data_IF_475100072249
#
_entry.id   IF_475100072249
#
_cell.length_a   1.000
_cell.length_b   1.000
_cell.length_c   1.000
_cell.angle_alpha   90.00
_cell.angle_beta   90.00
_cell.angle_gamma   90.00
#
_symmetry.space_group_name_H-M   'P 1'
#
loop_
_entity.id
_entity.type
_entity.pdbx_description
1 polymer ?
#
# COMPACT_ATOMS: atom_id res chain seq x y z
N UNK A 1 0.16 -27.18 -16.10
CA UNK A 1 0.06 -25.49 -15.44
C UNK A 1 1.51 -25.67 -14.63
N UNK A 2 1.53 -26.58 -13.75
CA UNK A 2 2.92 -26.92 -12.68
C UNK A 2 4.40 -26.70 -13.35
N UNK A 3 4.73 -27.29 -13.82
CA UNK A 3 5.64 -27.64 -14.63
C UNK A 3 5.87 -26.29 -15.69
N UNK A 4 4.70 -25.63 -16.05
CA UNK A 4 5.30 -24.93 -16.83
C UNK A 4 5.61 -23.51 -16.03
N UNK A 5 4.84 -23.35 -14.81
CA UNK A 5 5.28 -22.43 -13.84
C UNK A 5 6.72 -22.66 -13.25
N UNK A 6 7.06 -23.63 -12.90
CA UNK A 6 8.41 -23.95 -12.43
C UNK A 6 9.93 -24.24 -13.53
N UNK A 7 9.12 -24.12 -14.43
CA UNK A 7 9.93 -23.53 -16.00
C UNK A 7 9.98 -22.40 -16.24
N UNK A 8 9.55 -21.19 -15.24
CA UNK A 8 10.12 -20.01 -15.66
C UNK A 8 10.93 -19.40 -14.34
N UNK A 9 11.16 -20.41 -13.09
CA UNK A 9 12.20 -20.45 -12.42
C UNK A 9 13.81 -20.74 -13.20
N UNK A 10 13.60 -20.57 -14.11
CA UNK A 10 15.22 -20.70 -15.32
C UNK A 10 14.93 -19.23 -15.66
N UNK A 11 15.92 -18.58 -15.44
CA UNK A 11 16.17 -17.00 -15.70
C UNK A 11 16.29 -16.83 -17.03
N UNK A 12 16.37 -18.14 -18.18
CA UNK A 12 16.69 -17.55 -19.03
C UNK A 12 15.30 -17.90 -20.07
N UNK A 13 14.45 -18.69 -19.14
CA UNK A 13 13.20 -18.65 -19.98
C UNK A 13 12.26 -17.98 -19.38
N UNK A 14 12.35 -16.85 -18.63
CA UNK A 14 11.64 -16.29 -17.95
C UNK A 14 12.25 -14.93 -18.48
N UNK A 15 13.58 -14.51 -19.31
CA UNK A 15 14.01 -13.40 -19.83
C UNK A 15 13.75 -13.20 -21.20
N UNK A 16 13.75 -14.77 -22.13
CA UNK A 16 13.18 -15.17 -23.12
C UNK A 16 11.05 -14.27 -23.25
N UNK A 17 10.68 -14.99 -22.24
CA UNK A 17 9.11 -14.58 -22.03
C UNK A 17 8.59 -13.19 -22.28
N UNK A 18 9.48 -12.42 -20.92
CA UNK A 18 9.71 -10.89 -21.12
C UNK A 18 9.78 -10.39 -22.02
N UNK A 19 10.29 -10.48 -23.00
CA UNK A 19 11.27 -10.03 -24.18
C UNK A 19 10.20 -10.28 -25.34
N UNK A 20 9.33 -11.60 -25.47
CA UNK A 20 8.68 -11.95 -26.37
C UNK A 20 7.25 -11.33 -26.75
N UNK A 21 6.61 -11.00 -25.10
CA UNK A 21 5.34 -10.71 -25.12
C UNK A 21 4.67 -11.81 -25.31
N UNK A 22 5.05 -12.76 -25.88
CA UNK A 22 4.57 -14.56 -26.12
C UNK A 22 3.84 -14.73 -24.52
N UNK A 23 2.21 -15.71 -24.89
CA UNK A 23 2.10 -16.29 -23.58
C UNK A 23 2.14 -14.97 -22.15
N UNK A 24 1.39 -13.96 -21.97
CA UNK A 24 1.50 -12.93 -21.32
C UNK A 24 0.70 -13.71 -20.04
N UNK A 25 -0.25 -14.07 -20.39
CA UNK A 25 -0.98 -14.75 -19.45
C UNK A 25 -0.44 -15.80 -17.97
N UNK A 26 0.67 -16.40 -18.53
CA UNK A 26 1.48 -17.41 -17.90
C UNK A 26 2.43 -16.50 -17.31
N UNK A 27 2.77 -15.59 -17.83
CA UNK A 27 3.86 -14.05 -17.15
C UNK A 27 2.81 -13.93 -15.96
N UNK A 28 1.54 -13.54 -15.78
CA UNK A 28 0.47 -13.28 -14.55
C UNK A 28 0.34 -14.12 -13.88
N UNK A 29 -0.05 -15.06 -14.31
CA UNK A 29 -0.16 -16.36 -12.97
C UNK A 29 1.56 -16.21 -12.70
N UNK A 30 2.15 -16.60 -13.18
CA UNK A 30 3.60 -16.74 -12.76
C UNK A 30 3.91 -15.57 -11.40
N UNK A 31 3.83 -14.65 -11.98
CA UNK A 31 3.87 -13.17 -11.10
C UNK A 31 2.90 -12.94 -9.50
N UNK A 32 1.50 -13.71 -10.09
CA UNK A 32 0.43 -13.48 -8.67
C UNK A 32 0.97 -14.84 -7.88
N UNK A 33 1.26 -16.18 -8.48
CA UNK A 33 1.59 -17.33 -7.91
C UNK A 33 3.39 -16.88 -6.63
N UNK A 34 3.79 -15.79 -7.42
CA UNK A 34 5.44 -15.78 -6.15
C UNK A 34 4.83 -14.70 -5.78
N UNK A 35 4.19 -13.83 -6.18
CA UNK A 35 3.41 -12.71 -4.67
C UNK A 35 2.86 -13.35 -3.46
N UNK A 36 1.62 -14.30 -4.17
CA UNK A 36 1.09 -15.40 -2.86
C UNK A 36 2.06 -15.81 -2.27
N UNK A 37 3.04 -16.60 -3.06
CA UNK A 37 4.10 -17.05 -1.82
C UNK A 37 4.65 -16.41 -0.81
N UNK A 38 5.19 -15.09 -1.09
CA UNK A 38 6.39 -14.33 -0.40
C UNK A 38 4.88 -13.39 0.82
N UNK A 39 3.98 -13.29 0.41
CA UNK A 39 2.70 -12.85 1.05
C UNK A 39 2.25 -13.93 1.99
N UNK A 40 2.82 -14.89 2.03
CA UNK A 40 2.50 -15.87 2.85
C UNK A 40 1.02 -16.71 3.22
N UNK A 41 0.75 -16.64 1.42
CA UNK A 41 -0.75 -17.21 0.94
C UNK A 41 -0.52 -18.29 0.69
N UNK A 42 -1.54 -19.34 1.06
CA UNK A 42 -1.97 -20.69 0.17
C UNK A 42 -1.02 -20.76 -0.91
N UNK A 43 -0.29 -21.46 -1.57
CA UNK A 43 0.08 -21.66 -2.58
C UNK A 43 -0.61 -22.96 -4.04
N UNK A 44 -1.18 -22.07 -4.41
CA UNK A 44 -1.97 -22.95 -5.29
C UNK A 44 -1.97 -23.02 -6.82
N UNK A 45 -2.41 -23.38 -7.96
CA UNK A 45 -2.09 -23.58 -9.20
C UNK A 45 -3.29 -23.71 -9.96
N UNK A 46 -3.57 -23.41 -11.45
CA UNK A 46 -4.60 -23.89 -11.29
C UNK A 46 -4.47 -25.47 -12.03
N UNK A 47 -6.08 -26.18 -11.90
CA UNK A 47 -5.83 -27.71 -11.89
C UNK A 47 -5.86 -28.17 -13.19
N UNK A 48 -6.83 -27.07 -14.36
CA UNK A 48 -6.73 -27.44 -15.49
C UNK A 48 -5.80 -26.16 -16.24
N UNK A 49 -5.61 -26.46 -17.53
CA UNK A 49 -4.88 -25.70 -18.74
C UNK A 49 -5.90 -24.82 -19.07
N UNK A 50 -5.64 -23.17 -18.75
CA UNK A 50 -6.71 -21.93 -19.15
C UNK A 50 -7.02 -21.55 -17.61
N UNK A 51 -7.29 -22.10 -16.60
CA UNK A 51 -7.32 -21.75 -15.38
C UNK A 51 -6.39 -20.91 -14.75
N UNK A 52 -6.97 -19.29 -14.65
CA UNK A 52 -6.29 -17.90 -14.26
C UNK A 52 -5.80 -18.35 -12.64
N UNK A 53 -5.20 -17.78 -12.24
CA UNK A 53 -5.02 -17.68 -11.24
C UNK A 53 -5.86 -16.37 -10.85
N UNK A 54 -6.62 -16.35 -9.38
CA UNK A 54 -7.33 -15.04 -8.81
C UNK A 54 -6.28 -14.04 -8.77
N UNK A 55 -6.53 -12.70 -8.69
CA UNK A 55 -6.06 -11.50 -8.44
C UNK A 55 -5.58 -11.87 -6.90
N UNK A 56 -4.10 -10.72 -6.29
CA UNK A 56 -3.80 -11.01 -5.08
C UNK A 56 -4.80 -10.50 -4.09
N UNK A 57 -5.60 -9.62 -4.34
CA UNK A 57 -7.13 -9.17 -3.53
C UNK A 57 -7.98 -10.55 -3.54
N UNK A 58 -8.50 -11.00 -4.46
CA UNK A 58 -9.45 -12.32 -4.28
C UNK A 58 -8.22 -13.26 -3.34
N UNK A 59 -7.26 -13.17 -4.21
CA UNK A 59 -6.46 -14.38 -2.89
C UNK A 59 -6.17 -14.31 -1.64
N UNK A 60 -6.58 -13.03 -1.14
CA UNK A 60 -6.58 -12.60 0.33
C UNK A 60 -7.96 -12.87 0.94
N UNK A 61 -8.71 -13.07 0.56
CA UNK A 61 -10.47 -13.75 0.64
C UNK A 61 -10.16 -15.14 0.32
N UNK A 62 -9.50 -15.97 0.35
CA UNK A 62 -9.06 -17.57 0.56
C UNK A 62 -8.74 -17.61 1.61
N UNK A 63 -9.58 -18.20 2.75
CA UNK A 63 -9.09 -19.42 3.61
C UNK A 63 -8.32 -20.39 3.36
N UNK A 64 -7.59 -20.99 4.29
CA UNK A 64 -6.96 -22.22 4.51
C UNK A 64 -8.15 -23.17 4.71
N UNK A 65 -9.34 -23.23 4.04
CA UNK A 65 -10.55 -24.28 3.53
C UNK A 65 -11.26 -24.08 2.89
N UNK A 66 -11.34 -22.13 2.05
CA UNK A 66 -12.37 -22.27 0.87
C UNK A 66 -11.53 -21.78 -0.83
N UNK A 67 -10.79 -22.94 -0.78
CA UNK A 67 -9.58 -22.96 -1.72
C UNK A 67 -10.35 -24.29 -2.77
N UNK A 68 -11.85 -23.82 -3.81
CA UNK A 68 -12.03 -24.88 -4.43
C UNK A 68 -11.19 -25.58 -5.37
N UNK A 69 -11.35 -26.62 -4.84
CA UNK A 69 -10.08 -27.82 -5.22
C UNK A 69 -10.61 -28.29 -7.11
N UNK A 70 -11.72 -28.27 -7.05
CA UNK A 70 -12.23 -28.27 -8.59
C UNK A 70 -11.31 -27.50 -9.74
N UNK A 71 -11.20 -26.39 -9.34
CA UNK A 71 -10.63 -25.49 -10.01
C UNK A 71 -8.94 -25.50 -9.85
N UNK A 72 -8.87 -25.25 -8.58
CA UNK A 72 -7.21 -25.31 -7.97
C UNK A 72 -6.67 -26.39 -7.37
N UNK A 73 -5.01 -26.52 -7.78
CA UNK A 73 -4.36 -27.32 -7.15
C UNK A 73 -3.56 -27.03 -6.23
N UNK A 74 -3.58 -27.12 -4.40
CA UNK A 74 -2.69 -27.07 -3.63
C UNK A 74 -1.19 -27.19 -3.63
N UNK A 75 -0.13 -26.22 -3.96
CA UNK A 75 0.93 -26.68 -4.06
C UNK A 75 1.77 -26.36 -2.95
N UNK A 76 2.50 -27.41 -2.21
CA UNK A 76 3.47 -27.41 -1.38
C UNK A 76 4.14 -26.54 -0.63
N UNK A 77 4.21 -25.39 0.35
CA UNK A 77 5.32 -24.27 -0.03
C UNK A 77 6.65 -24.93 0.35
N UNK A 78 6.81 -26.16 1.09
CA UNK A 78 8.69 -26.92 0.60
C UNK A 78 8.51 -27.11 -0.10
N UNK A 79 8.08 -27.72 -1.42
CA UNK A 79 8.53 -27.80 -3.16
C UNK A 79 8.62 -26.53 -3.41
N UNK A 80 7.66 -25.52 -3.40
CA UNK A 80 8.22 -23.75 -3.70
C UNK A 80 9.19 -23.76 -3.42
N UNK A 81 9.57 -23.83 -1.91
CA UNK A 81 11.46 -23.32 -1.20
C UNK A 81 12.54 -23.77 -2.09
N UNK A 82 12.20 -25.40 -2.21
CA UNK A 82 13.25 -25.81 -2.65
C UNK A 82 13.27 -25.71 -3.87
N UNK A 83 12.82 -25.12 -4.75
CA UNK A 83 12.48 -24.34 -6.13
C UNK A 83 13.22 -23.49 -6.84
N UNK A 84 12.48 -22.52 -5.60
CA UNK A 84 13.34 -21.46 -5.85
C UNK A 84 14.30 -20.81 -5.77
N UNK A 85 14.65 -19.77 -7.03
CA UNK A 85 15.65 -19.32 -7.19
C UNK A 85 16.39 -18.34 -6.44
N UNK A 86 17.47 -18.68 -6.13
CA UNK A 86 18.10 -17.02 -4.74
C UNK A 86 17.82 -15.70 -5.52
N UNK A 87 17.91 -16.33 -6.38
CA UNK A 87 17.75 -14.53 -7.20
C UNK A 87 16.20 -13.75 -7.33
N UNK A 88 15.21 -15.01 -6.84
CA UNK A 88 14.51 -14.17 -6.93
C UNK A 88 13.65 -14.22 -5.78
N UNK A 89 14.20 -12.46 -5.15
CA UNK A 89 13.46 -11.98 -4.09
C UNK A 89 12.02 -11.00 -3.90
N UNK A 90 11.60 -11.30 -2.74
CA UNK A 90 10.62 -10.35 -2.59
C UNK A 90 10.40 -8.96 -3.44
N UNK A 91 11.55 -8.23 -3.64
CA UNK A 91 11.27 -6.82 -4.33
C UNK A 91 11.13 -7.64 -5.81
N UNK A 92 12.01 -8.44 -6.48
CA UNK A 92 11.77 -9.02 -8.11
C UNK A 92 10.71 -8.90 -8.65
N UNK A 93 9.38 -9.59 -7.29
CA UNK A 93 8.10 -9.62 -7.71
C UNK A 93 7.59 -8.43 -7.79
N UNK A 94 7.60 -7.41 -6.95
CA UNK A 94 6.99 -6.01 -7.40
C UNK A 94 7.10 -5.59 -8.65
N UNK A 95 8.79 -5.28 -8.76
CA UNK A 95 8.99 -5.16 -10.09
C UNK A 95 8.23 -5.58 -11.27
N UNK A 96 7.61 -7.51 -11.54
CA UNK A 96 7.22 -8.13 -12.35
C UNK A 96 6.10 -7.75 -12.27
N UNK A 97 5.37 -7.51 -11.21
CA UNK A 97 3.81 -6.78 -11.07
C UNK A 97 3.27 -5.32 -12.20
N UNK A 98 4.36 -4.81 -11.43
CA UNK A 98 4.70 -3.37 -12.51
C UNK A 98 4.99 -3.53 -13.98
N UNK A 99 6.04 -4.58 -14.33
CA UNK A 99 6.40 -4.44 -15.57
C UNK A 99 5.20 -4.90 -16.22
N UNK A 100 4.36 -6.22 -15.50
CA UNK A 100 3.69 -6.68 -16.13
C UNK A 100 2.07 -5.91 -15.89
N UNK A 101 2.14 -4.25 -15.51
CA UNK A 101 1.09 -3.48 -15.43
C UNK A 101 0.02 -3.62 -14.39
N UNK A 102 0.22 -4.88 -13.38
CA UNK A 102 -0.63 -5.04 -12.34
C UNK A 102 -0.59 -3.92 -11.06
N UNK A 103 -0.26 -2.87 -11.40
CA UNK A 103 -0.08 -2.00 -10.07
C UNK A 103 -0.57 -1.89 -8.75
N UNK A 104 -1.91 -2.29 -8.40
CA UNK A 104 -2.95 -2.48 -7.54
C UNK A 104 -2.03 -3.40 -6.99
N UNK A 105 -1.65 -4.62 -7.59
CA UNK A 105 -1.40 -5.26 -6.82
C UNK A 105 0.04 -5.40 -6.40
N UNK A 106 0.66 -4.84 -6.91
CA UNK A 106 1.88 -4.16 -6.74
C UNK A 106 2.32 -3.32 -5.85
N UNK A 107 1.22 -2.28 -5.29
CA UNK A 107 0.86 -1.79 -4.10
C UNK A 107 0.90 -2.27 -2.95
N UNK A 108 -0.67 -3.56 -3.07
CA UNK A 108 -0.88 -4.05 -1.72
C UNK A 108 0.28 -4.93 -1.55
N UNK A 109 0.57 -5.68 -2.53
CA UNK A 109 2.09 -6.54 -1.91
C UNK A 109 3.31 -5.76 -1.60
N UNK A 110 3.25 -4.68 -1.76
CA UNK A 110 4.58 -3.54 -1.26
C UNK A 110 4.13 -2.74 0.24
N UNK A 111 2.96 -3.01 0.16
CA UNK A 111 2.15 -2.53 1.57
C UNK A 111 2.33 -3.53 2.59
N UNK A 112 1.86 -4.93 2.46
CA UNK A 112 2.48 -6.29 3.06
C UNK A 112 3.91 -5.90 3.46
N UNK A 113 5.36 -5.70 2.60
CA UNK A 113 6.29 -5.33 3.43
C UNK A 113 6.48 -4.22 3.89
N UNK A 114 5.68 -3.25 4.22
CA UNK A 114 5.57 -1.71 4.56
C UNK A 114 6.88 -1.19 4.30
N UNK A 115 7.10 -1.05 2.94
CA UNK A 115 7.46 -0.66 2.08
C UNK A 115 7.11 1.15 1.21
N UNK A 116 6.86 1.54 2.47
CA UNK A 116 5.67 2.97 1.60
C UNK A 116 6.57 3.74 0.92
N UNK A 117 7.70 3.61 0.41
CA UNK A 117 8.53 4.48 -0.37
C UNK A 117 8.05 4.01 -1.97
N UNK A 118 8.23 2.38 -1.77
CA UNK A 118 7.91 1.92 -3.39
C UNK A 118 6.51 2.01 -3.32
N UNK A 119 5.85 1.69 -2.16
CA UNK A 119 3.92 2.01 -2.59
C UNK A 119 3.62 2.89 -2.94
N UNK A 120 4.07 4.89 -2.29
CA UNK A 120 3.78 5.32 -3.02
C UNK A 120 4.44 5.83 -4.66
N UNK A 121 5.59 5.40 -4.68
CA UNK A 121 6.23 5.17 -6.03
C UNK A 121 5.19 4.51 -6.97
N UNK A 122 4.74 3.53 -6.87
CA UNK A 122 3.77 2.64 -7.68
C UNK A 122 2.43 3.41 -7.56
N UNK A 123 2.07 4.04 -6.32
CA UNK A 123 0.76 4.46 -6.76
C UNK A 123 0.88 6.41 -7.78
N UNK A 124 1.61 6.82 -7.57
CA UNK A 124 2.08 8.00 -8.53
C UNK A 124 1.88 7.54 -9.81
N UNK A 125 3.46 6.70 -10.00
CA UNK A 125 3.27 6.12 -11.87
C UNK A 125 1.92 5.47 -12.13
N UNK A 126 0.80 4.47 -11.49
CA UNK A 126 -0.57 4.13 -11.11
C UNK A 126 -1.06 5.60 -12.01
N UNK A 127 -1.21 6.86 -11.07
CA UNK A 127 -2.15 7.78 -11.26
C UNK A 127 -1.87 8.51 -12.59
N UNK A 128 -0.20 8.91 -12.71
CA UNK A 128 -0.17 9.13 -13.52
C UNK A 128 -0.10 8.46 -15.64
N UNK A 129 -0.38 7.21 -15.85
CA UNK A 129 -0.71 6.56 -16.30
C UNK A 129 -2.03 5.82 -16.62
N UNK A 130 -3.01 6.26 -15.45
CA UNK A 130 -4.23 5.41 -15.80
C UNK A 130 -5.16 6.97 -15.52
N UNK A 131 -5.12 8.02 -15.05
CA UNK A 131 -5.47 8.81 -15.20
C UNK A 131 -6.44 8.44 -13.83
N UNK A 132 -6.30 8.07 -12.60
CA UNK A 132 -6.56 8.07 -11.65
C UNK A 132 -5.90 8.91 -10.13
N UNK A 133 -6.34 8.57 -9.00
CA UNK A 133 -6.05 9.45 -8.03
C UNK A 133 -5.66 8.48 -6.46
N UNK A 134 -5.03 7.25 -6.96
CA UNK A 134 -4.60 5.99 -5.88
C UNK A 134 -3.32 7.08 -4.46
N UNK A 135 -2.30 7.55 -4.92
CA UNK A 135 -1.52 8.12 -4.74
C UNK A 135 -2.13 9.48 -3.70
N UNK A 136 -3.40 10.32 -4.19
CA UNK A 136 -3.90 11.19 -3.60
C UNK A 136 -4.92 10.68 -2.17
N UNK A 137 -5.25 9.63 -2.86
CA UNK A 137 -6.53 9.03 -1.95
C UNK A 137 -5.57 8.39 -0.84
N UNK A 138 -4.32 7.88 -1.06
CA UNK A 138 -3.59 7.11 0.19
C UNK A 138 -3.24 7.94 1.26
N UNK A 139 -2.00 9.21 0.07
CA UNK A 139 -1.52 9.99 1.39
C UNK A 139 -3.01 11.14 2.31
N UNK A 140 -3.91 11.24 1.44
CA UNK A 140 -5.15 11.43 2.79
C UNK A 140 -5.68 10.95 3.57
N UNK A 141 -6.01 9.65 3.16
CA UNK A 141 -5.88 8.46 4.43
C UNK A 141 -4.85 8.34 5.37
N UNK A 142 -3.57 8.63 4.76
CA UNK A 142 -2.77 8.29 5.90
C UNK A 142 -2.77 9.46 6.73
N UNK A 143 -2.72 10.38 6.61
CA UNK A 143 -2.93 12.11 6.77
C UNK A 143 -3.86 11.77 8.31
N UNK A 144 -5.48 11.30 7.75
CA UNK A 144 -6.35 11.08 8.60
C UNK A 144 -6.32 10.35 9.53
N UNK A 145 -5.74 9.22 9.32
CA UNK A 145 -5.30 8.04 10.46
C UNK A 145 -3.99 8.79 11.44
N UNK A 146 -3.54 9.26 11.23
CA UNK A 146 -2.17 9.92 11.43
C UNK A 146 -2.43 11.32 13.03
N UNK A 147 -3.65 12.19 12.05
CA UNK A 147 -3.85 12.99 12.71
C UNK A 147 -4.97 12.48 14.16
N UNK A 148 -5.71 11.36 13.65
CA UNK A 148 -6.66 10.89 14.91
C UNK A 148 -5.63 10.25 15.70
N UNK A 149 -4.80 9.72 15.63
CA UNK A 149 -3.52 8.87 16.32
C UNK A 149 -2.74 10.22 17.58
N UNK A 150 -2.45 10.90 17.04
CA UNK A 150 -2.02 12.31 17.43
C UNK A 150 -3.58 12.58 18.06
N UNK A 151 -4.15 13.27 18.24
CA UNK A 151 -5.42 13.99 18.75
C UNK A 151 -5.58 12.80 20.02
N UNK A 152 -5.84 11.13 20.05
CA UNK A 152 -5.88 10.22 21.42
C UNK A 152 -4.45 10.67 22.07
N UNK A 153 -3.28 10.96 21.55
CA UNK A 153 -1.90 11.30 22.21
C UNK A 153 -2.01 12.93 22.96
N UNK A 154 -2.95 13.54 22.59
CA UNK A 154 -2.98 14.72 23.33
C UNK A 154 -3.84 14.67 24.40
N UNK A 155 -4.48 13.81 24.86
CA UNK A 155 -5.42 13.63 25.99
C UNK A 155 -4.59 13.47 27.34
N UNK A 156 -3.46 13.00 26.95
CA UNK A 156 -2.46 12.33 27.73
C UNK A 156 -1.23 12.68 27.59
N UNK A 157 -0.31 13.33 26.79
CA UNK A 157 0.99 14.06 26.22
C UNK A 157 0.93 15.80 26.63
N UNK A 158 1.91 16.58 27.04
CA UNK A 158 2.32 17.54 27.05
C UNK A 158 2.24 18.06 25.23
N UNK A 159 1.29 19.19 24.86
CA UNK A 159 1.33 19.43 23.31
C UNK A 159 2.70 19.60 23.00
N UNK A 160 3.53 20.30 23.50
CA UNK A 160 5.30 20.63 23.05
C UNK A 160 5.71 19.31 22.36
N UNK A 161 5.53 17.82 23.55
CA UNK A 161 5.65 16.64 23.45
C UNK A 161 5.34 16.01 21.75
N UNK A 162 3.63 16.21 21.76
CA UNK A 162 3.11 15.81 20.49
C UNK A 162 3.78 16.28 19.58
N UNK A 163 3.27 17.62 19.27
CA UNK A 163 3.92 18.70 18.23
C UNK A 163 5.40 17.64 17.81
N UNK A 164 6.51 17.79 18.63
CA UNK A 164 7.88 17.70 17.87
C UNK A 164 7.39 15.92 17.40
N UNK A 165 7.20 14.67 17.83
CA UNK A 165 6.92 13.65 17.85
C UNK A 165 6.02 13.40 16.62
N UNK A 166 4.91 14.04 16.21
CA UNK A 166 4.44 13.55 15.55
C UNK A 166 4.28 14.69 14.01
N UNK A 167 3.96 16.22 14.81
CA UNK A 167 3.49 17.55 13.21
C UNK A 167 4.96 17.62 13.01
N UNK A 168 5.93 17.94 13.38
CA UNK A 168 7.63 18.26 12.59
C UNK A 168 7.69 17.09 11.91
N UNK A 169 8.04 15.56 12.09
CA UNK A 169 8.20 14.49 11.32
C UNK A 169 7.04 14.56 9.51
N UNK A 170 5.49 15.05 10.23
CA UNK A 170 4.56 14.85 9.05
C UNK A 170 4.70 16.07 8.10
N UNK A 171 5.04 17.09 8.91
CA UNK A 171 5.40 18.56 7.99
C UNK A 171 6.36 18.10 7.01
N UNK A 172 7.64 17.47 7.54
CA UNK A 172 8.54 17.21 6.57
C UNK A 172 8.39 16.36 5.38
N UNK A 173 7.92 15.38 5.80
CA UNK A 173 7.10 14.00 4.90
C UNK A 173 6.12 14.96 4.03
N UNK A 174 5.35 16.06 4.36
CA UNK A 174 4.65 16.53 3.06
C UNK A 174 5.71 17.20 2.37
N UNK A 175 6.75 18.25 2.92
CA UNK A 175 7.41 19.08 1.86
C UNK A 175 8.16 17.72 0.93
N UNK A 176 8.68 16.74 1.79
CA UNK A 176 9.15 15.43 0.74
C UNK A 176 8.30 14.98 -0.09
N UNK A 177 7.05 14.79 -0.08
CA UNK A 177 5.97 14.54 -0.90
C UNK A 177 6.00 15.60 -2.30
N UNK A 178 6.11 17.09 -1.53
CA UNK A 178 5.64 17.97 -2.52
C UNK A 178 7.12 17.91 -3.96
N UNK A 179 8.55 18.04 -2.79
CA UNK A 179 9.51 18.47 -3.63
C UNK A 179 9.97 17.20 -4.70
N UNK A 180 9.53 15.70 -4.39
CA UNK A 180 9.54 14.82 -5.29
C UNK A 180 8.54 14.02 -6.28
N UNK A 181 7.51 14.82 -5.89
CA UNK A 181 5.92 14.29 -6.89
C UNK A 181 5.62 15.35 -7.56
N UNK A 182 6.32 16.62 -7.43
CA UNK A 182 5.41 18.01 -7.65
C UNK A 182 4.28 18.24 -7.63
N UNK A 183 3.88 18.19 -6.06
CA UNK A 183 2.84 18.13 -5.51
C UNK A 183 2.88 19.60 -4.32
N UNK A 184 1.18 19.69 -4.15
CA UNK A 184 1.40 20.63 -3.26
C UNK A 184 0.29 20.39 -2.42
N UNK A 185 0.81 19.18 -2.06
CA UNK A 185 0.11 18.22 -0.80
C UNK A 185 0.28 19.48 0.61
N UNK A 186 1.32 19.87 1.25
CA UNK A 186 1.61 20.76 2.32
C UNK A 186 0.06 21.96 2.21
N UNK A 187 0.28 22.55 1.24
CA UNK A 187 -0.70 23.76 0.83
C UNK A 187 -2.43 22.78 1.08
N UNK A 188 -2.69 21.91 0.44
CA UNK A 188 -4.09 21.09 0.51
C UNK A 188 -4.03 20.40 2.43
N UNK A 189 -3.10 20.11 3.11
CA UNK A 189 -3.51 20.21 3.95
C UNK A 189 -3.40 21.07 4.99
N UNK A 190 -3.02 22.33 5.01
CA UNK A 190 -2.85 23.76 5.40
C UNK A 190 -4.30 24.38 5.27
N UNK A 191 -4.81 24.50 3.95
CA UNK A 191 -5.93 24.42 3.68
C UNK A 191 -7.22 23.67 4.88
N UNK A 192 -7.28 22.67 4.44
CA UNK A 192 -7.90 21.26 5.00
C UNK A 192 -7.98 21.69 6.93
N UNK A 193 -7.07 21.56 7.31
CA UNK A 193 -6.62 21.70 8.61
C UNK A 193 -7.55 23.37 9.03
N UNK A 194 -7.42 24.25 8.56
CA UNK A 194 -8.03 25.73 8.82
C UNK A 194 -9.51 25.45 8.28
N UNK A 195 -9.55 24.83 7.28
CA UNK A 195 -11.56 24.40 7.38
C UNK A 195 -12.05 23.71 7.84
N UNK A 196 -11.48 22.59 8.87
CA UNK A 196 -12.37 21.80 9.65
C UNK A 196 -11.59 22.84 11.28
N UNK A 197 -11.08 23.86 11.71
CA UNK A 197 -10.14 24.05 12.97
C UNK A 197 -11.55 25.25 12.73
N UNK A 198 -12.27 25.88 11.61
CA UNK A 198 -13.55 27.03 11.30
C UNK A 198 -15.03 26.05 11.69
N UNK A 199 -14.56 24.58 11.05
CA UNK A 199 -16.26 23.73 11.47
C UNK A 199 -16.14 23.71 13.03
N UNK A 200 -14.82 23.48 13.62
CA UNK A 200 -15.30 23.01 14.93
C UNK A 200 -15.50 24.39 15.84
N UNK A 201 -14.90 25.33 15.38
CA UNK A 201 -15.06 26.62 16.62
C UNK A 201 -16.39 26.83 15.92
N UNK A 202 -17.13 26.93 15.03
CA UNK A 202 -18.27 26.88 14.66
C UNK A 202 -19.78 25.72 15.58
N UNK A 203 -18.95 24.29 15.98
CA UNK A 203 -20.06 23.71 16.68
C UNK A 203 -19.17 23.26 17.86
N UNK A 204 -18.44 24.44 18.66
CA UNK A 204 -18.53 24.63 19.96
C UNK A 204 -19.71 25.59 20.47
N UNK A 205 -20.33 25.07 22.02
CA UNK A 205 -20.84 26.27 22.22
C UNK A 205 -20.86 27.51 22.77
N UNK A 206 -21.89 28.18 22.52
CA UNK A 206 -21.41 29.68 22.67
C UNK A 206 -21.24 29.82 24.39
N UNK A 207 -21.78 28.92 25.30
CA UNK A 207 -21.54 28.98 26.45
C UNK A 207 -20.45 27.82 27.27
N UNK A 208 -19.48 28.04 27.14
CA UNK A 208 -18.15 27.21 28.13
C UNK A 208 -18.30 28.01 29.20
N UNK A 209 -18.28 26.58 30.04
CA UNK A 209 -18.32 27.04 31.57
C UNK A 209 -17.17 27.33 32.27
N UNK A 210 -17.05 28.42 32.53
CA UNK A 210 -15.47 29.48 33.03
C UNK A 210 -14.55 28.47 34.05
N UNK A 211 -14.85 27.03 34.08
CA UNK A 211 -13.51 25.76 34.63
C UNK A 211 -12.77 25.99 32.88
N UNK A 212 -12.91 25.67 31.81
CA UNK A 212 -12.82 25.48 30.27
C UNK A 212 -12.15 26.81 29.73
N UNK A 213 -12.63 27.77 29.83
CA UNK A 213 -11.99 29.33 29.23
C UNK A 213 -10.25 29.03 29.58
N UNK A 214 -9.86 28.73 30.01
CA UNK A 214 -8.17 28.79 29.91
C UNK A 214 -7.40 28.16 29.15
N UNK A 215 -7.98 27.14 28.41
CA UNK A 215 -7.25 26.13 27.67
C UNK A 215 -7.71 26.52 26.21
N UNK A 216 -8.91 27.54 26.26
CA UNK A 216 -8.39 28.38 24.25
C UNK A 216 -7.81 29.39 24.32
N UNK A 217 -8.10 30.25 25.16
CA UNK A 217 -6.93 31.20 24.86
C UNK A 217 -5.35 31.55 24.85
N UNK A 218 -4.66 30.46 25.71
CA UNK A 218 -3.39 30.23 25.79
C UNK A 218 -2.98 29.67 24.17
N UNK A 219 -3.62 29.32 23.15
CA UNK A 219 -3.49 29.11 22.05
C UNK A 219 -3.27 30.21 21.32
N UNK A 220 -4.07 31.29 21.68
CA UNK A 220 -3.70 32.33 20.49
C UNK A 220 -3.00 33.78 21.14
N UNK A 221 -2.84 33.40 22.58
CA UNK A 221 -2.12 34.44 22.91
C UNK A 221 -0.19 34.79 22.97
N UNK A 222 -0.11 33.23 22.33
CA UNK A 222 1.53 32.78 22.38
C UNK A 222 2.28 33.20 20.69
N UNK A 223 1.53 34.24 19.98
CA UNK A 223 2.40 34.67 19.03
C UNK A 223 2.59 36.08 18.98
#
# INVERSE_FOLDING_TARGET
>A
MEDEIFQLFNAENLKFLLKSRQKKVLLDDFSRFLAAYFLNFPPFLGKHNGTRLPTLLEWSDFGDEDIDTNRYQRISRRKVAEKLPPEFSPKFVALLLCRLEHYLEAALYTDYFNDFRSGLIIRYLTDIKHRITLFDDYCEKCLVEKLLTAAELLVDEPTNLVMKKFVEPYIEASLQIDLVFGKDFLDQIEEQAIFNMEILCFSLPDIVDESVRVIIFSFFESN
#
